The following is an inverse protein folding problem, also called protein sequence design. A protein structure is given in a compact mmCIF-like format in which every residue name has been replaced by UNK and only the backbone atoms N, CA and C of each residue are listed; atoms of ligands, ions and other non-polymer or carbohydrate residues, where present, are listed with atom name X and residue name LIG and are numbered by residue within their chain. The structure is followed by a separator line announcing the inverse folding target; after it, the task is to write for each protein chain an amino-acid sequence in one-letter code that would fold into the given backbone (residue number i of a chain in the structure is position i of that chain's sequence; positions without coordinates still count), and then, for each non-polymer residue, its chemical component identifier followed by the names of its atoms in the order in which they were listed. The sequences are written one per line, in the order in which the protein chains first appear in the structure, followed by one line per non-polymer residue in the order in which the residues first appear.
data_IF_976014383425
#
_entry.id   IF_976014383425
#
_cell.length_a   1.000
_cell.length_b   1.000
_cell.length_c   1.000
_cell.angle_alpha   90.00
_cell.angle_beta   90.00
_cell.angle_gamma   90.00
#
_symmetry.space_group_name_H-M   'P 1'
#
loop_
_entity.id
_entity.type
_entity.pdbx_description
1 polymer ?
#
# COMPACT_ATOMS: atom_id res chain seq x y z
N UNK A 1 26.45 -50.95 7.73
CA UNK A 1 25.29 -50.34 7.37
C UNK A 1 24.84 -49.45 8.47
N UNK A 2 25.31 -48.15 8.55
CA UNK A 2 25.05 -47.27 9.85
C UNK A 2 23.45 -46.75 9.58
N UNK A 3 22.84 -46.87 10.69
CA UNK A 3 21.40 -46.33 10.44
C UNK A 3 21.47 -44.95 11.36
N UNK A 4 21.77 -44.22 10.46
CA UNK A 4 21.52 -42.81 11.55
C UNK A 4 20.43 -42.31 11.98
N UNK A 5 20.15 -42.51 12.70
CA UNK A 5 18.78 -42.15 13.90
C UNK A 5 19.19 -40.80 14.18
N UNK A 6 18.96 -39.27 12.77
CA UNK A 6 18.63 -38.35 13.65
C UNK A 6 17.56 -38.49 15.21
N UNK A 7 18.42 -37.58 16.14
CA UNK A 7 17.86 -37.59 17.24
C UNK A 7 16.68 -36.47 17.26
N UNK A 8 15.57 -37.46 17.85
CA UNK A 8 14.12 -36.21 17.67
C UNK A 8 14.80 -35.14 17.97
N UNK A 9 15.60 -33.97 18.79
CA UNK A 9 15.94 -32.79 18.68
C UNK A 9 15.59 -32.12 17.86
N UNK A 10 16.99 -32.94 17.04
CA UNK A 10 17.44 -32.28 15.42
C UNK A 10 16.05 -31.95 14.61
N UNK A 11 15.30 -32.75 14.50
CA UNK A 11 13.79 -32.57 13.23
C UNK A 11 13.05 -31.74 14.03
N UNK A 12 12.85 -31.50 15.21
CA UNK A 12 12.21 -30.08 15.55
C UNK A 12 13.14 -28.93 15.32
N UNK A 13 14.26 -28.73 15.39
CA UNK A 13 14.74 -27.78 15.11
C UNK A 13 14.55 -27.05 13.64
N UNK A 14 15.07 -28.38 13.16
CA UNK A 14 14.21 -28.45 11.38
C UNK A 14 13.33 -27.45 10.91
N UNK A 15 12.07 -28.44 11.43
CA UNK A 15 10.68 -27.98 11.83
C UNK A 15 10.46 -26.53 12.37
N UNK A 16 11.20 -25.91 13.06
CA UNK A 16 10.87 -24.72 13.35
C UNK A 16 11.73 -23.43 12.44
N UNK A 17 12.55 -23.63 11.84
CA UNK A 17 13.59 -22.77 10.96
C UNK A 17 12.58 -23.06 9.31
N UNK A 18 11.63 -24.35 9.23
CA UNK A 18 11.43 -24.13 8.00
C UNK A 18 9.59 -23.23 7.69
N UNK A 19 9.17 -23.13 9.18
CA UNK A 19 8.03 -23.06 10.35
C UNK A 19 7.87 -21.40 9.89
N UNK A 20 9.07 -21.02 10.46
CA UNK A 20 9.28 -19.33 10.49
C UNK A 20 9.60 -18.75 8.97
N UNK A 21 10.59 -19.51 8.00
CA UNK A 21 10.25 -19.21 7.03
C UNK A 21 8.95 -19.00 6.09
N UNK A 22 8.08 -19.86 6.32
CA UNK A 22 6.69 -20.15 5.88
C UNK A 22 6.03 -19.19 6.47
N UNK A 23 5.95 -18.02 7.26
CA UNK A 23 5.50 -16.96 6.96
C UNK A 23 5.82 -16.01 5.78
N UNK A 24 5.48 -16.14 4.65
CA UNK A 24 5.47 -15.49 3.65
C UNK A 24 4.17 -14.53 3.63
N UNK A 25 4.39 -13.37 3.65
CA UNK A 25 3.56 -12.13 2.68
C UNK A 25 1.95 -12.11 3.33
N UNK A 26 2.29 -11.78 4.42
CA UNK A 26 0.91 -10.92 4.74
C UNK A 26 1.45 -9.76 4.38
N UNK A 27 0.68 -8.93 3.52
CA UNK A 27 0.40 -7.46 3.17
C UNK A 27 -0.51 -6.60 4.49
N UNK A 28 1.13 -6.43 5.31
CA UNK A 28 0.46 -5.71 6.52
C UNK A 28 0.07 -4.21 5.89
N UNK A 29 -1.00 -3.87 5.33
CA UNK A 29 -2.00 -2.98 4.57
C UNK A 29 -2.72 -2.46 5.98
N UNK A 30 -2.02 -1.35 6.99
CA UNK A 30 -2.97 -1.17 8.36
C UNK A 30 -4.25 -0.67 8.26
N UNK A 31 -4.92 -0.66 6.92
CA UNK A 31 -6.17 -0.47 6.21
C UNK A 31 -7.08 -1.99 6.17
N UNK A 32 -6.51 -2.92 5.93
CA UNK A 32 -6.93 -4.30 5.81
C UNK A 32 -7.78 -4.61 7.31
N UNK A 33 -9.24 -4.77 6.76
CA UNK A 33 -10.14 -4.77 7.60
C UNK A 33 -11.12 -3.29 8.76
N UNK A 34 -10.84 -2.70 8.09
CA UNK A 34 -11.53 -1.05 8.63
C UNK A 34 -12.65 -0.92 7.46
N UNK A 35 -13.99 -0.96 8.15
CA UNK A 35 -15.07 -0.62 7.54
C UNK A 35 -15.09 0.83 6.71
N UNK A 36 -15.37 0.27 4.83
CA UNK A 36 -14.97 2.26 4.31
C UNK A 36 -16.48 3.20 5.48
N UNK A 37 -15.70 4.19 5.03
CA UNK A 37 -16.68 4.97 4.89
C UNK A 37 -17.79 5.00 4.29
N UNK A 38 -18.78 5.64 5.41
CA UNK A 38 -20.63 5.84 4.04
C UNK A 38 -20.44 6.44 2.96
N UNK A 39 -21.17 6.21 1.97
CA UNK A 39 -20.26 6.64 0.41
C UNK A 39 -21.05 8.80 0.81
N UNK A 40 -20.33 9.07 0.07
CA UNK A 40 -20.81 10.75 0.26
C UNK A 40 -21.34 10.76 -0.84
N UNK A 41 -22.00 9.94 -1.59
CA UNK A 41 -22.75 9.97 -3.25
C UNK A 41 -22.81 8.24 -3.30
N UNK A 42 -23.88 8.38 -3.86
CA UNK A 42 -24.09 7.03 -4.90
C UNK A 42 -22.98 6.80 -5.63
N UNK A 43 -22.19 5.74 -5.71
CA UNK A 43 -21.01 4.87 -6.61
C UNK A 43 -20.11 5.57 -6.33
N UNK A 44 -19.48 6.50 -5.09
CA UNK A 44 -18.44 7.08 -5.06
C UNK A 44 -17.51 5.41 -4.86
N UNK A 45 -17.58 4.72 -4.51
CA UNK A 45 -16.93 4.05 -3.59
C UNK A 45 -16.32 3.11 -5.22
N UNK A 46 -17.36 2.62 -5.89
CA UNK A 46 -16.88 2.15 -7.27
C UNK A 46 -15.88 3.08 -8.46
N UNK A 47 -16.36 4.41 -8.37
CA UNK A 47 -15.35 5.70 -8.79
C UNK A 47 -13.75 5.32 -7.88
N UNK A 48 -13.52 5.56 -6.95
CA UNK A 48 -12.48 5.50 -6.23
C UNK A 48 -11.45 3.99 -6.41
N UNK A 49 -12.75 2.89 -6.51
CA UNK A 49 -11.94 1.59 -6.60
C UNK A 49 -10.99 1.72 -8.37
N UNK A 50 -12.23 2.29 -9.16
CA UNK A 50 -11.81 2.15 -10.26
C UNK A 50 -10.69 3.49 -10.87
N UNK A 51 -10.65 4.23 -10.02
CA UNK A 51 -8.92 5.31 -9.83
C UNK A 51 -8.07 4.69 -9.22
N UNK A 52 -8.35 3.56 -8.41
CA UNK A 52 -6.99 3.03 -7.39
C UNK A 52 -6.53 1.54 -8.34
N UNK A 53 -7.32 1.31 -9.46
CA UNK A 53 -7.27 -0.19 -10.36
C UNK A 53 -6.08 0.46 -11.19
N UNK A 54 -5.69 1.97 -10.78
CA UNK A 54 -4.45 1.90 -12.18
C UNK A 54 -2.94 1.87 -11.21
N UNK A 55 -3.07 1.87 -10.27
CA UNK A 55 -1.38 1.62 -9.43
C UNK A 55 -1.05 -0.02 -9.12
N UNK A 56 -0.58 -0.86 -10.22
CA UNK A 56 -0.29 -1.61 -10.35
C UNK A 56 0.72 -1.78 -10.19
N UNK A 57 1.49 -3.17 -9.79
CA UNK A 57 2.67 -3.50 -9.40
C UNK A 57 3.67 -2.91 -8.78
N UNK A 58 2.54 -2.89 -7.54
CA UNK A 58 3.23 -2.15 -6.23
C UNK A 58 3.50 -0.61 -6.16
N UNK A 59 3.07 0.18 -6.89
CA UNK A 59 3.08 1.54 -7.00
C UNK A 59 2.18 2.09 -5.82
N UNK A 60 0.95 1.59 -5.68
CA UNK A 60 0.23 1.91 -4.67
C UNK A 60 0.54 1.85 -3.16
N UNK A 61 1.82 0.44 -2.96
CA UNK A 61 2.71 0.51 -1.93
C UNK A 61 3.79 2.01 -1.73
N UNK A 62 4.02 2.22 -3.22
CA UNK A 62 4.71 3.09 -2.98
C UNK A 62 3.99 4.23 -2.70
N UNK A 63 3.21 4.74 -3.14
CA UNK A 63 2.23 5.95 -2.98
C UNK A 63 2.16 6.40 -1.25
N UNK A 64 1.81 5.36 -1.35
CA UNK A 64 1.55 5.06 0.61
C UNK A 64 2.77 5.50 1.51
N UNK A 65 3.49 4.73 1.13
CA UNK A 65 4.76 4.77 2.03
C UNK A 65 5.71 6.81 1.91
N UNK A 66 5.66 7.15 0.16
CA UNK A 66 5.68 8.32 0.01
C UNK A 66 4.49 9.25 1.11
N UNK A 67 3.19 8.76 1.39
CA UNK A 67 2.48 10.03 1.47
C UNK A 67 2.53 10.05 3.47
N UNK A 68 3.29 8.53 3.87
CA UNK A 68 2.34 8.77 5.26
C UNK A 68 4.10 8.84 5.80
N UNK A 69 5.02 8.09 5.19
CA UNK A 69 6.36 8.07 6.32
C UNK A 69 7.73 8.93 4.66
N UNK A 70 7.11 9.39 3.72
CA UNK A 70 8.20 10.27 3.20
C UNK A 70 9.87 9.60 3.23
N UNK A 71 9.53 8.22 2.72
CA UNK A 71 10.56 7.57 3.04
C UNK A 71 11.64 7.66 1.68
N UNK A 72 11.04 7.73 0.53
CA UNK A 72 11.88 7.72 -0.49
C UNK A 72 10.75 8.22 -1.97
N UNK A 73 11.53 8.82 -2.80
CA UNK A 73 10.70 9.38 -3.97
C UNK A 73 10.27 8.52 -5.09
N UNK A 74 8.94 8.73 -5.39
CA UNK A 74 8.48 7.67 -6.57
C UNK A 74 8.75 7.06 -7.59
N UNK A 75 9.23 5.64 -7.80
CA UNK A 75 9.72 5.43 -9.34
C UNK A 75 9.20 6.03 -10.68
N UNK A 76 10.33 5.83 -11.20
CA UNK A 76 9.35 6.45 -12.61
C UNK A 76 8.56 5.38 -13.48
N UNK A 77 8.06 4.32 -12.85
CA UNK A 77 7.06 3.88 -13.40
C UNK A 77 6.11 3.74 -12.46
N UNK A 78 5.91 4.37 -11.34
CA UNK A 78 5.09 4.20 -10.70
C UNK A 78 4.30 5.67 -10.51
N UNK A 79 4.98 6.71 -11.71
CA UNK A 79 4.80 8.04 -11.45
C UNK A 79 3.87 7.87 -13.38
N UNK A 80 4.38 7.75 -14.35
CA UNK A 80 4.03 6.93 -15.44
C UNK A 80 2.47 6.42 -15.37
N UNK A 81 1.94 5.31 -14.00
CA UNK A 81 0.65 4.96 -13.67
C UNK A 81 -0.15 6.12 -12.70
N UNK A 82 0.30 6.89 -12.15
CA UNK A 82 0.01 7.94 -11.47
C UNK A 82 -0.49 9.57 -12.49
N UNK A 83 0.43 9.46 -13.29
CA UNK A 83 0.33 10.64 -14.14
C UNK A 83 -0.85 9.92 -15.11
N UNK A 84 -0.90 8.86 -16.08
CA UNK A 84 -2.28 8.09 -16.31
C UNK A 84 -3.25 7.99 -15.63
N UNK A 85 -3.25 8.26 -14.10
CA UNK A 85 -4.64 8.04 -13.48
C UNK A 85 -5.38 9.23 -13.76
N UNK A 86 -4.74 10.29 -13.70
CA UNK A 86 -5.28 11.90 -13.90
C UNK A 86 -5.37 12.64 -12.94
N UNK A 87 -5.77 13.76 -12.68
CA UNK A 87 -5.51 14.59 -11.48
C UNK A 87 -6.73 14.11 -10.87
N UNK A 88 -7.87 14.06 -11.33
CA UNK A 88 -9.37 13.91 -11.01
C UNK A 88 -9.27 13.06 -10.08
N UNK A 89 -9.08 11.42 -10.72
CA UNK A 89 -8.76 10.67 -10.09
C UNK A 89 -7.50 10.67 -8.63
N UNK A 90 -6.88 10.75 -8.83
CA UNK A 90 -5.76 10.81 -7.73
C UNK A 90 -5.97 11.77 -6.26
N UNK A 91 -6.61 13.36 -6.89
CA UNK A 91 -7.51 13.97 -5.80
C UNK A 91 -8.27 13.48 -4.99
N UNK A 92 -9.55 12.92 -5.89
CA UNK A 92 -10.75 11.99 -4.71
C UNK A 92 -9.65 11.12 -4.01
N UNK A 93 -9.02 10.06 -4.80
CA UNK A 93 -8.37 9.36 -3.25
C UNK A 93 -7.66 10.01 -2.72
N UNK A 94 -6.72 11.11 -2.66
CA UNK A 94 -5.63 11.68 -1.49
C UNK A 94 -6.97 12.49 -0.76
N UNK A 95 -8.44 12.75 -1.23
CA UNK A 95 -9.12 13.43 -0.82
C UNK A 95 -9.95 12.07 0.75
N UNK A 96 -10.03 11.22 -0.21
CA UNK A 96 -10.41 9.83 0.52
C UNK A 96 -10.30 9.81 1.76
N UNK A 97 -8.55 9.11 1.45
CA UNK A 97 -7.61 8.68 2.52
C UNK A 97 -7.08 9.65 3.83
N UNK A 98 -7.38 10.94 2.86
CA UNK A 98 -6.84 12.12 4.10
C UNK A 98 -8.13 12.63 5.37
N UNK A 99 -9.40 11.59 5.37
CA UNK A 99 -10.56 11.63 5.92
C UNK A 99 -10.92 10.11 6.90
N UNK A 100 -9.83 9.02 6.65
CA UNK A 100 -10.03 8.21 7.21
C UNK A 100 -9.99 8.60 9.03
N UNK A 101 -11.05 8.22 9.65
CA UNK A 101 -10.89 8.56 10.84
C UNK A 101 -9.50 8.86 11.73
N UNK A 102 -8.64 7.44 11.71
CA UNK A 102 -7.31 7.30 11.89
C UNK A 102 -6.41 8.41 11.75
N UNK A 103 -6.64 8.97 10.76
CA UNK A 103 -6.05 10.35 10.15
C UNK A 103 -6.27 11.55 10.16
N UNK A 104 -7.20 11.72 11.09
CA UNK A 104 -7.72 13.07 11.19
C UNK A 104 -7.18 14.22 11.86
N UNK A 105 -5.89 14.03 12.18
CA UNK A 105 -4.97 15.04 13.41
C UNK A 105 -3.98 14.88 11.94
N UNK A 106 -3.89 14.12 10.98
CA UNK A 106 -3.17 14.59 9.71
C UNK A 106 -3.25 14.81 8.48
N UNK A 107 -4.93 14.92 8.40
CA UNK A 107 -5.69 14.93 7.33
C UNK A 107 -4.88 15.98 5.98
N UNK A 108 -4.17 17.33 6.58
CA UNK A 108 -3.79 18.05 5.41
C UNK A 108 -2.67 17.75 4.74
N UNK A 109 -1.74 17.00 5.89
CA UNK A 109 -0.43 16.68 5.22
C UNK A 109 -0.66 15.71 4.62
N UNK A 110 -1.48 14.64 5.17
CA UNK A 110 -1.39 13.63 4.24
C UNK A 110 -1.93 14.09 2.35
N UNK A 111 -3.07 14.86 2.73
CA UNK A 111 -3.66 15.56 1.48
C UNK A 111 -2.56 16.11 0.51
N UNK A 112 -1.74 17.16 1.40
CA UNK A 112 -0.83 18.01 0.92
C UNK A 112 0.34 17.41 0.06
N UNK A 113 0.77 16.14 1.20
CA UNK A 113 1.81 15.48 0.48
C UNK A 113 1.51 14.47 -0.65
N UNK A 114 0.03 13.98 -0.72
CA UNK A 114 -0.30 12.73 -1.82
C UNK A 114 -0.17 14.25 -3.25
N UNK A 115 -0.63 15.52 -2.97
CA UNK A 115 -0.65 15.89 -4.25
C UNK A 115 0.29 16.10 -4.74
N UNK A 116 2.00 17.05 -3.75
CA UNK A 116 3.03 16.89 -3.94
C UNK A 116 3.79 15.64 -4.98
N UNK A 117 3.74 14.89 -4.42
CA UNK A 117 3.86 13.33 -5.24
C UNK A 117 3.48 13.35 -6.42
N UNK A 118 2.06 13.64 -6.39
CA UNK A 118 1.67 13.45 -8.31
C UNK A 118 1.80 14.69 -8.95
N UNK A 119 2.25 16.21 -8.44
CA UNK A 119 2.60 16.92 -9.01
C UNK A 119 4.43 16.71 -9.61
N UNK A 120 5.02 16.11 -9.12
CA UNK A 120 6.45 15.46 -9.14
C UNK A 120 6.32 14.43 -9.98
N UNK A 121 5.41 14.11 -9.86
CA UNK A 121 5.41 12.20 -11.21
C UNK A 121 4.90 13.23 -12.33
N UNK A 122 4.24 14.25 -12.29
CA UNK A 122 3.55 14.61 -13.79
C UNK A 122 4.44 15.70 -14.35
N UNK A 123 5.77 15.74 -13.66
CA UNK A 123 6.95 16.41 -13.99
C UNK A 123 8.00 16.13 -14.65
N UNK A 124 7.59 14.63 -14.43
CA UNK A 124 8.93 13.84 -14.29
C UNK A 124 8.66 12.67 -15.83
N UNK A 125 7.37 13.00 -16.31
CA UNK A 125 6.57 11.89 -17.18
C UNK A 125 6.32 12.60 -18.75
#
# INVERSE_FOLDING_TARGET
MEKHQMPLPRILVVLTIFGALLIEGRSNYPWEGEQLALEPRKGWNAFIKKCASTLTNGCDRQLYDYIFYRRQDLEINCCYKLARMGETCHKAISYSISRVKRFTSWKGHIYNRSIEGYEDCVRRT
#
